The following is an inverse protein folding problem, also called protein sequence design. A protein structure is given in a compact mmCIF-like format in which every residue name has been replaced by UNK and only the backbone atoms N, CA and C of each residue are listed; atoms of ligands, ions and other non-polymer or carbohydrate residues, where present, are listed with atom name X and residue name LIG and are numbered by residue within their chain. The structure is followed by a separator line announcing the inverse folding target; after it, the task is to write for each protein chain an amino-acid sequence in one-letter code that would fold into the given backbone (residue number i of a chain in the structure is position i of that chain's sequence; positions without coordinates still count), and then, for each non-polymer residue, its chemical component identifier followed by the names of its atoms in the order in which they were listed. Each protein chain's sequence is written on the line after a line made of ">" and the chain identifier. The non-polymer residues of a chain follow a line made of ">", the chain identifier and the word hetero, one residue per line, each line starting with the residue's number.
data_IF_715112121853
#
_entry.id   IF_715112121853
#
_cell.length_a   1.000
_cell.length_b   1.000
_cell.length_c   1.000
_cell.angle_alpha   90.00
_cell.angle_beta   90.00
_cell.angle_gamma   90.00
#
_symmetry.space_group_name_H-M   'P 1'
#
loop_
_entity.id
_entity.type
_entity.pdbx_description
1 polymer ?
#
# COMPACT_ATOMS: atom_id res chain seq x y z
N UNK A 1 -19.58 4.78 8.04
CA UNK A 1 -20.83 4.37 7.48
C UNK A 1 -21.23 3.64 8.46
N UNK A 2 -22.84 3.95 9.04
CA UNK A 2 -23.51 2.94 9.49
C UNK A 2 -23.38 1.45 9.31
N UNK A 3 -23.88 0.54 10.43
CA UNK A 3 -23.80 -0.88 10.06
C UNK A 3 -22.24 -1.58 9.40
N UNK A 4 -21.51 -1.02 9.37
CA UNK A 4 -20.24 -1.67 8.63
C UNK A 4 -19.04 -1.86 10.03
N UNK A 5 -19.13 -3.30 10.08
CA UNK A 5 -17.47 -2.97 11.31
C UNK A 5 -16.13 -2.70 10.56
N UNK A 6 -15.92 -3.13 9.23
CA UNK A 6 -15.07 -2.88 8.33
C UNK A 6 -15.19 -2.36 6.95
N UNK A 7 -14.45 -1.14 6.52
CA UNK A 7 -14.50 -0.77 5.31
C UNK A 7 -12.85 -0.95 4.62
N UNK A 8 -12.92 -1.73 3.59
CA UNK A 8 -12.18 -1.59 2.02
C UNK A 8 -11.68 -0.79 1.51
N UNK A 9 -10.66 -0.44 1.21
CA UNK A 9 -10.47 0.74 -0.16
C UNK A 9 -9.51 -0.02 -1.04
N UNK A 10 -9.41 -0.55 -1.94
CA UNK A 10 -8.77 -1.13 -3.05
C UNK A 10 -8.10 0.35 -3.62
N UNK A 11 -7.20 0.02 -4.11
CA UNK A 11 -5.72 0.92 -5.10
C UNK A 11 -5.99 0.66 -6.70
N UNK A 12 -7.03 -0.38 -7.22
CA UNK A 12 -6.69 -0.28 -8.59
C UNK A 12 -7.81 0.37 -9.45
N UNK A 13 -8.20 1.45 -8.95
CA UNK A 13 -9.55 2.20 -9.76
C UNK A 13 -8.90 3.06 -10.63
N UNK A 14 -9.16 3.58 -11.83
CA UNK A 14 -8.60 4.75 -11.93
C UNK A 14 -9.41 6.04 -11.43
N UNK A 15 -10.17 5.58 -10.70
CA UNK A 15 -10.78 7.05 -10.23
C UNK A 15 -9.98 7.92 -8.99
N UNK A 16 -9.00 6.84 -8.76
CA UNK A 16 -7.74 7.60 -7.74
C UNK A 16 -6.97 8.23 -8.65
N UNK A 17 -6.34 8.15 -9.97
CA UNK A 17 -5.62 8.50 -10.75
C UNK A 17 -6.34 10.00 -11.33
N UNK A 18 -7.53 9.60 -11.79
CA UNK A 18 -8.75 11.66 -11.96
C UNK A 18 -8.47 12.08 -11.15
N UNK A 19 -8.51 11.42 -9.52
CA UNK A 19 -8.48 12.54 -8.63
C UNK A 19 -7.26 13.36 -8.20
N UNK A 20 -6.34 12.71 -8.96
CA UNK A 20 -5.08 13.14 -8.59
C UNK A 20 -4.37 12.83 -9.88
N UNK A 21 -3.94 13.80 -10.94
CA UNK A 21 -3.47 13.25 -12.00
C UNK A 21 -1.79 13.67 -11.90
N UNK A 22 -1.25 12.79 -12.40
CA UNK A 22 0.39 12.42 -12.14
C UNK A 22 1.07 12.01 -13.57
N UNK A 23 1.85 12.36 -13.89
CA UNK A 23 2.86 11.88 -15.14
C UNK A 23 3.25 10.54 -14.47
N UNK A 24 3.10 9.96 -13.72
CA UNK A 24 3.01 8.74 -13.07
C UNK A 24 1.93 8.37 -12.54
N UNK A 25 1.06 7.35 -13.32
CA UNK A 25 0.18 6.76 -12.77
C UNK A 25 -0.01 5.72 -11.81
N UNK A 26 1.11 5.44 -10.91
CA UNK A 26 1.09 5.05 -9.86
C UNK A 26 1.07 5.79 -8.80
N UNK A 27 1.65 7.11 -8.98
CA UNK A 27 1.71 7.90 -7.72
C UNK A 27 0.58 8.36 -7.79
N UNK A 28 -0.45 9.41 -8.64
CA UNK A 28 -1.80 9.04 -9.13
C UNK A 28 -2.44 8.15 -8.16
N UNK A 29 -2.18 6.74 -8.32
CA UNK A 29 -3.18 6.03 -7.88
C UNK A 29 -3.19 6.40 -6.16
N UNK A 30 -1.84 6.06 -5.38
CA UNK A 30 -1.39 6.57 -4.26
C UNK A 30 -2.20 7.18 -3.50
N UNK A 31 -2.01 8.93 -4.30
CA UNK A 31 -1.88 10.17 -3.84
C UNK A 31 -3.80 10.16 -3.91
N UNK A 32 -4.16 9.70 -4.87
CA UNK A 32 -5.74 9.56 -5.03
C UNK A 32 -6.30 9.03 -3.74
N UNK A 33 -6.06 7.70 -3.42
CA UNK A 33 -6.26 6.93 -2.43
C UNK A 33 -6.34 7.35 -0.78
N UNK A 34 -4.96 8.47 -0.44
CA UNK A 34 -4.42 9.43 0.14
C UNK A 34 -5.83 10.32 0.61
N UNK A 35 -6.10 11.09 -0.89
CA UNK A 35 -6.87 12.40 -0.72
C UNK A 35 -8.40 12.15 -0.66
N UNK A 36 -8.61 10.89 -0.89
CA UNK A 36 -9.85 10.68 -0.90
C UNK A 36 -10.24 9.93 0.63
N UNK A 37 -9.59 9.01 1.36
CA UNK A 37 -9.48 8.38 2.59
C UNK A 37 -9.39 10.09 3.59
N UNK A 38 -8.72 11.22 2.98
CA UNK A 38 -8.59 12.28 4.07
C UNK A 38 -9.66 12.89 4.37
N UNK A 39 -10.29 13.09 2.78
CA UNK A 39 -11.51 13.87 2.43
C UNK A 39 -12.69 12.84 3.25
N UNK A 40 -12.84 11.72 3.41
CA UNK A 40 -13.75 11.66 3.99
C UNK A 40 -13.72 11.92 5.30
N UNK A 41 -12.80 11.60 5.82
CA UNK A 41 -12.20 11.56 7.42
C UNK A 41 -12.42 13.04 7.63
N UNK A 42 -12.43 13.93 6.96
CA UNK A 42 -12.76 15.51 7.49
C UNK A 42 -13.96 16.13 6.82
N UNK A 43 -14.63 15.22 5.88
CA UNK A 43 -15.92 15.35 6.37
C UNK A 43 -17.14 14.42 6.38
N UNK A 44 -16.46 13.71 7.89
CA UNK A 44 -17.21 12.99 9.15
C UNK A 44 -17.92 11.79 8.45
N UNK A 45 -17.46 11.49 6.93
CA UNK A 45 -18.23 9.95 6.39
C UNK A 45 -17.23 8.85 7.31
N UNK A 46 -16.18 8.73 7.81
CA UNK A 46 -15.17 8.07 8.31
C UNK A 46 -14.63 8.82 9.78
N UNK A 47 -15.02 8.04 10.90
CA UNK A 47 -14.69 8.54 12.09
C UNK A 47 -13.43 7.48 13.02
N UNK A 48 -12.99 8.08 13.76
CA UNK A 48 -12.11 7.80 14.93
C UNK A 48 -12.19 6.18 15.58
N UNK A 49 -13.46 6.07 15.29
CA UNK A 49 -14.14 4.49 15.42
C UNK A 49 -14.00 3.51 14.18
N UNK A 50 -14.28 3.79 13.66
CA UNK A 50 -14.37 2.97 11.99
C UNK A 50 -12.83 2.08 11.89
N UNK A 51 -13.13 1.14 11.45
CA UNK A 51 -11.88 0.33 10.66
C UNK A 51 -11.96 0.45 9.29
N UNK A 52 -10.52 0.32 8.68
CA UNK A 52 -10.24 0.60 7.40
C UNK A 52 -9.11 -0.26 7.40
N UNK A 53 -9.49 -1.52 6.32
CA UNK A 53 -8.58 -1.89 5.58
C UNK A 53 -7.90 -1.65 4.10
N UNK A 54 -6.99 -1.51 3.86
CA UNK A 54 -5.88 -1.06 2.05
C UNK A 54 -5.76 -2.98 1.77
N UNK A 55 -6.69 -2.61 0.44
CA UNK A 55 -6.40 -3.54 -0.40
C UNK A 55 -5.37 -3.10 -1.61
N UNK A 56 -4.10 -3.80 -1.46
CA UNK A 56 -2.88 -3.90 -2.01
C UNK A 56 -2.51 -2.39 -2.21
N UNK A 57 -1.44 -2.60 -2.72
CA UNK A 57 -0.75 -0.94 -2.84
C UNK A 57 0.03 -1.03 -4.20
N UNK A 58 -0.54 0.37 -4.48
CA UNK A 58 0.46 0.84 -5.85
C UNK A 58 1.75 0.78 -5.44
N UNK A 59 2.07 1.69 -4.57
CA UNK A 59 3.71 2.60 -4.34
C UNK A 59 3.75 1.81 -2.60
N UNK A 60 4.90 1.42 -2.39
CA UNK A 60 4.31 1.11 -0.68
C UNK A 60 5.03 2.60 0.34
N UNK A 61 5.47 3.36 -0.12
CA UNK A 61 5.71 4.57 0.58
C UNK A 61 4.45 5.48 0.79
N UNK A 62 3.63 4.76 0.32
CA UNK A 62 2.08 5.15 0.59
C UNK A 62 1.62 4.97 1.94
N UNK A 63 2.02 3.83 2.69
CA UNK A 63 1.75 4.08 4.41
C UNK A 63 2.23 4.90 5.32
N UNK A 64 3.21 5.77 4.81
CA UNK A 64 4.09 6.40 5.49
C UNK A 64 2.62 7.91 5.59
N UNK A 65 2.20 7.97 4.94
CA UNK A 65 1.14 9.22 4.83
C UNK A 65 -0.42 8.66 5.83
N UNK A 66 -0.11 8.05 6.19
CA UNK A 66 -1.31 7.20 7.15
C UNK A 66 -1.37 7.30 8.38
N UNK A 67 0.11 8.21 9.05
CA UNK A 67 0.52 8.21 10.56
C UNK A 67 -0.76 8.82 11.72
N UNK A 68 -1.45 9.73 10.74
CA UNK A 68 -2.07 10.28 11.26
C UNK A 68 -3.78 9.90 11.35
N UNK A 69 -3.78 8.91 10.43
CA UNK A 69 -5.04 8.50 10.64
C UNK A 69 -5.14 6.66 11.31
N UNK A 70 -5.50 6.95 12.92
CA UNK A 70 -5.64 6.03 13.52
C UNK A 70 -6.74 4.92 13.27
N UNK A 71 -7.74 5.00 12.36
CA UNK A 71 -8.62 4.35 11.62
C UNK A 71 -8.33 3.22 10.41
N UNK A 72 -6.98 3.20 9.95
CA UNK A 72 -6.18 2.59 8.91
C UNK A 72 -5.58 1.52 9.73
N UNK A 73 -6.27 0.50 9.70
CA UNK A 73 -5.84 -0.73 11.04
C UNK A 73 -5.58 -1.78 9.90
N UNK A 74 -5.01 -2.08 8.65
CA UNK A 74 -4.45 -3.01 8.27
C UNK A 74 -4.70 -2.84 6.98
N UNK A 75 -3.22 -3.63 6.42
CA UNK A 75 -3.07 -3.76 4.82
C UNK A 75 -2.89 -4.58 4.78
N UNK A 76 -3.18 -5.56 3.29
CA UNK A 76 -2.35 -6.84 2.18
C UNK A 76 -1.60 -6.34 1.27
N UNK A 77 -1.15 -7.03 0.54
CA UNK A 77 -0.14 -6.97 -0.06
C UNK A 77 0.89 -7.72 -0.40
N UNK A 78 1.39 -8.31 -2.05
CA UNK A 78 2.45 -8.94 -2.03
C UNK A 78 3.36 -8.25 -2.94
N UNK A 79 3.22 -7.14 -2.97
CA UNK A 79 4.11 -6.10 -3.46
C UNK A 79 5.39 -6.61 -2.88
N UNK A 80 6.03 -6.31 -1.50
CA UNK A 80 7.32 -6.45 -1.04
C UNK A 80 8.31 -8.10 -1.72
N UNK A 81 7.38 -8.81 -1.54
CA UNK A 81 7.86 -10.07 -2.15
C UNK A 81 7.99 -10.68 -3.61
N UNK A 82 7.23 -9.86 -4.36
CA UNK A 82 7.19 -9.92 -5.87
C UNK A 82 8.16 -8.97 -6.25
N UNK A 83 8.60 -7.77 -5.79
CA UNK A 83 9.77 -6.67 -5.97
C UNK A 83 10.92 -7.63 -5.45
N UNK A 84 11.10 -8.26 -4.33
CA UNK A 84 12.17 -9.50 -3.98
C UNK A 84 13.06 -10.54 -4.48
N UNK A 85 11.68 -10.99 -4.79
CA UNK A 85 11.87 -12.39 -5.99
C UNK A 85 12.49 -11.96 -7.07
N UNK A 86 11.93 -10.42 -8.43
CA UNK A 86 12.37 -10.04 -9.14
C UNK A 86 14.10 -9.25 -9.21
N UNK A 87 14.85 -9.56 -7.93
CA UNK A 87 15.58 -8.66 -7.32
C UNK A 87 15.52 -6.99 -7.31
N UNK A 88 14.25 -6.70 -6.85
CA UNK A 88 14.24 -5.44 -7.22
C UNK A 88 14.03 -4.48 -5.93
N UNK A 89 14.82 -3.62 -4.64
CA UNK A 89 14.93 -3.90 -3.38
C UNK A 89 14.32 -2.25 -3.41
N UNK A 90 13.71 -1.92 -2.23
CA UNK A 90 13.35 -0.91 -1.85
C UNK A 90 14.47 -0.15 -1.50
N UNK A 91 14.09 1.47 -2.18
CA UNK A 91 15.10 2.40 -1.71
C UNK A 91 14.40 2.98 -0.28
N UNK A 92 15.23 4.22 0.24
CA UNK A 92 14.31 4.66 1.43
C UNK A 92 13.39 5.87 1.45
N UNK A 93 13.03 5.84 -0.32
CA UNK A 93 11.50 6.50 -0.41
C UNK A 93 10.49 5.63 -0.62
N UNK A 94 10.66 4.13 -0.89
CA UNK A 94 10.05 3.33 -1.26
C UNK A 94 9.83 2.51 -3.11
N UNK A 95 9.44 3.22 -3.75
CA UNK A 95 9.44 2.71 -5.36
C UNK A 95 8.56 3.77 -5.90
N UNK A 96 9.29 3.65 -7.50
CA UNK A 96 8.53 5.05 -8.86
C UNK A 96 7.77 3.97 -9.39
N UNK A 97 8.28 2.58 -9.31
CA UNK A 97 7.79 1.29 -10.62
C UNK A 97 6.99 0.48 -9.69
N UNK A 98 6.28 -0.40 -10.49
CA UNK A 98 5.41 -1.78 -9.87
C UNK A 98 5.38 -2.33 -11.07
N UNK A 99 5.96 -3.56 -10.51
CA UNK A 99 5.59 -4.99 -11.39
C UNK A 99 3.95 -5.33 -11.78
N UNK A 100 4.06 -6.08 -12.97
CA UNK A 100 2.65 -6.72 -13.38
C UNK A 100 2.60 -8.08 -12.75
N UNK A 101 3.71 -8.74 -12.55
CA UNK A 101 3.55 -9.94 -12.77
C UNK A 101 2.63 -10.23 -11.20
N UNK A 102 2.54 -10.99 -11.13
CA UNK A 102 1.33 -11.87 -9.97
C UNK A 102 2.28 -12.80 -9.42
N UNK A 103 2.33 -13.21 -8.15
CA UNK A 103 3.21 -14.01 -7.37
C UNK A 103 2.77 -15.40 -7.96
N UNK A 104 1.54 -16.04 -8.00
CA UNK A 104 1.52 -17.19 -8.43
C UNK A 104 1.90 -17.70 -10.31
N UNK A 105 2.62 -16.72 -10.53
CA UNK A 105 3.22 -16.52 -12.20
C UNK A 105 4.37 -16.55 -11.76
N UNK A 106 5.19 -16.09 -10.21
CA UNK A 106 6.37 -16.79 -10.72
C UNK A 106 6.92 -18.28 -9.86
N UNK A 107 7.72 -19.22 -11.29
CA UNK A 107 7.92 -20.34 -11.30
C UNK A 107 9.42 -20.51 -10.40
N UNK A 108 9.74 -19.67 -10.45
CA UNK A 108 11.42 -19.29 -9.98
C UNK A 108 12.29 -19.83 -8.43
N UNK A 109 13.09 -20.59 -8.77
CA UNK A 109 13.75 -21.10 -7.57
C UNK A 109 14.02 -19.86 -6.31
N UNK A 110 13.78 -19.98 -5.36
CA UNK A 110 14.12 -18.95 -4.22
C UNK A 110 15.62 -18.70 -3.83
N UNK A 111 16.14 -18.28 -4.48
CA UNK A 111 18.12 -18.01 -3.94
C UNK A 111 18.27 -17.59 -2.57
N UNK A 112 19.39 -17.60 -2.59
CA UNK A 112 19.51 -16.62 -0.98
C UNK A 112 19.53 -15.74 -1.26
N UNK A 113 20.42 -15.36 -2.49
CA UNK A 113 20.11 -13.87 -2.71
C UNK A 113 18.70 -13.16 -2.99
N UNK A 114 17.77 -14.03 -3.93
CA UNK A 114 16.31 -13.31 -3.14
C UNK A 114 15.66 -13.26 -2.44
N UNK A 115 15.99 -14.19 -1.40
CA UNK A 115 15.70 -14.15 0.20
C UNK A 115 16.02 -13.01 0.89
N UNK A 116 17.23 -12.30 0.56
CA UNK A 116 18.19 -11.23 1.00
C UNK A 116 17.10 -9.93 0.96
N UNK A 117 16.86 -10.09 -0.98
CA UNK A 117 15.60 -8.88 -1.42
C UNK A 117 14.65 -9.13 -0.66
N UNK A 118 13.78 -9.93 -0.62
CA UNK A 118 12.42 -10.32 0.22
C UNK A 118 12.67 -9.45 1.34
N UNK A 119 13.46 -10.13 2.44
CA UNK A 119 13.77 -9.43 3.32
C UNK A 119 14.03 -7.75 3.81
N UNK A 120 14.94 -7.16 2.96
CA UNK A 120 15.31 -6.06 2.79
C UNK A 120 13.71 -5.28 2.09
N UNK A 121 12.71 -5.45 1.95
CA UNK A 121 11.38 -5.14 1.10
C UNK A 121 10.36 -5.09 2.13
N UNK A 122 10.44 -6.27 3.15
CA UNK A 122 9.64 -6.96 3.92
C UNK A 122 10.06 -5.72 5.25
N UNK A 123 11.14 -5.50 5.54
CA UNK A 123 11.75 -4.83 6.68
C UNK A 123 11.46 -3.25 6.06
N UNK A 124 11.84 -2.85 4.64
CA UNK A 124 11.13 -1.27 4.55
C UNK A 124 9.57 -1.30 4.76
N UNK A 125 9.06 -2.14 3.52
CA UNK A 125 7.51 -2.13 4.12
C UNK A 125 7.06 -1.93 5.47
N UNK A 126 7.50 -2.31 6.48
CA UNK A 126 7.09 -2.64 7.72
C UNK A 126 7.64 -1.24 8.86
N UNK A 127 8.39 -0.62 8.13
CA UNK A 127 8.82 0.58 8.63
C UNK A 127 7.97 1.53 7.88
N UNK A 128 7.63 1.31 6.66
CA UNK A 128 6.22 2.61 6.55
C UNK A 128 5.00 2.28 7.29
N UNK A 129 4.40 0.90 7.73
CA UNK A 129 2.79 0.72 8.05
C UNK A 129 3.42 0.47 9.26
N UNK A 130 4.32 0.79 10.03
CA UNK A 130 4.93 1.04 11.69
C UNK A 130 4.37 2.59 11.96
N UNK A 131 5.30 3.18 11.47
CA UNK A 131 4.31 5.06 11.65
C UNK A 131 2.86 4.84 11.90
N UNK A 132 2.41 4.36 10.56
CA UNK A 132 0.82 4.68 10.81
C UNK A 132 -0.57 3.31 11.59
N UNK A 133 0.71 2.90 12.59
CA UNK A 133 -0.20 1.66 13.62
C UNK A 133 -0.87 0.83 12.00
N UNK A 134 -0.42 0.99 11.38
CA UNK A 134 -1.19 -0.31 10.29
C UNK A 134 -0.81 -1.63 10.85
N UNK A 135 -1.77 -2.58 10.63
CA UNK A 135 -1.07 -4.15 10.53
C UNK A 135 -0.72 -4.73 9.04
N UNK A 136 0.05 -5.21 9.18
CA UNK A 136 0.57 -5.80 7.62
C UNK A 136 0.27 -7.18 7.52
N UNK A 137 -0.82 -7.35 6.53
CA UNK A 137 -1.19 -8.96 6.63
C UNK A 137 -0.33 -9.33 4.93
#
# INVERSE_FOLDING_TARGET
>A
MQGYKKIAFSYGADWYSDEFPHPNPLVGKMMGRIMTISKMYKDNIIGKSDRVHLLGCALPQEFGYYADFPFIESVDTSNPIIHGLQGVKYNSLGLLTKSSTKIDQIEEEITTERLYDINHNLSRFKSFVRDSNTQLY
#
